data_IF_253897717437
#
_entry.id   IF_253897717437
#
_cell.length_a   1.000
_cell.length_b   1.000
_cell.length_c   1.000
_cell.angle_alpha   90.00
_cell.angle_beta   90.00
_cell.angle_gamma   90.00
#
_symmetry.space_group_name_H-M   'P 1'
#
loop_
_entity.id
_entity.type
_entity.pdbx_description
1 polymer ?
#
# COMPACT_ATOMS: atom_id res chain seq x y z
N UNK A 1 -23.81 21.96 -11.14
CA UNK A 1 -22.08 22.07 -11.55
C UNK A 1 -22.08 22.95 -12.97
N UNK A 2 -21.07 23.65 -12.93
CA UNK A 2 -20.74 24.25 -14.31
C UNK A 2 -19.55 23.73 -14.60
N UNK A 3 -19.51 23.45 -15.86
CA UNK A 3 -18.47 22.74 -16.92
C UNK A 3 -17.12 23.58 -16.26
N UNK A 4 -17.17 24.66 -16.97
CA UNK A 4 -16.20 25.49 -16.97
C UNK A 4 -15.39 26.13 -15.65
N UNK A 5 -16.29 26.34 -14.42
CA UNK A 5 -15.67 26.50 -13.29
C UNK A 5 -15.02 25.42 -12.91
N UNK A 6 -15.14 23.94 -12.64
CA UNK A 6 -14.83 23.24 -12.73
C UNK A 6 -13.31 22.68 -13.07
N UNK A 7 -13.39 22.94 -14.59
CA UNK A 7 -12.06 22.49 -15.27
C UNK A 7 -11.09 23.90 -15.15
N UNK A 8 -12.01 25.28 -14.86
CA UNK A 8 -10.87 26.10 -14.15
C UNK A 8 -10.24 26.00 -12.78
N UNK A 9 -10.55 26.23 -11.65
CA UNK A 9 -10.76 25.60 -10.67
C UNK A 9 -9.34 24.17 -10.50
N UNK A 10 -9.62 23.32 -11.48
CA UNK A 10 -8.75 22.35 -11.65
C UNK A 10 -7.16 22.73 -11.90
N UNK A 11 -7.32 23.60 -12.59
CA UNK A 11 -5.99 24.34 -13.25
C UNK A 11 -5.47 25.33 -12.23
N UNK A 12 -6.40 25.87 -11.69
CA UNK A 12 -5.92 26.67 -10.32
C UNK A 12 -4.78 26.09 -9.31
N UNK A 13 -5.52 25.16 -8.97
CA UNK A 13 -5.05 23.80 -8.26
C UNK A 13 -3.76 23.45 -8.52
N UNK A 14 -3.71 23.36 -10.01
CA UNK A 14 -2.38 22.47 -10.67
C UNK A 14 -1.68 23.79 -10.61
N UNK A 15 -1.44 24.86 -10.57
CA UNK A 15 -0.78 26.17 -10.79
C UNK A 15 -0.13 26.54 -9.36
N UNK A 16 -1.36 26.14 -8.13
CA UNK A 16 -1.03 26.30 -7.06
C UNK A 16 0.06 25.37 -6.40
N UNK A 17 0.28 24.01 -7.75
CA UNK A 17 1.12 23.22 -6.83
C UNK A 17 0.49 21.82 -5.67
N UNK A 18 -1.22 21.85 -5.44
CA UNK A 18 -1.52 21.34 -5.14
C UNK A 18 -2.11 19.48 -5.82
N UNK A 19 -1.91 19.74 -6.90
CA UNK A 19 -2.36 18.60 -7.42
C UNK A 19 -1.27 18.19 -8.52
N UNK A 20 -0.86 17.22 -9.23
CA UNK A 20 -0.02 17.39 -10.04
C UNK A 20 -0.30 16.98 -11.19
N UNK A 21 0.25 17.12 -12.21
CA UNK A 21 0.10 16.99 -14.32
C UNK A 21 -1.24 15.75 -14.11
N UNK A 22 -0.58 14.12 -13.56
CA UNK A 22 -1.39 13.67 -13.40
C UNK A 22 -2.34 13.17 -12.70
N UNK A 23 -2.89 13.90 -11.51
CA UNK A 23 -3.86 14.01 -10.41
C UNK A 23 -5.12 15.38 -11.49
N UNK A 24 -4.19 15.93 -11.72
CA UNK A 24 -5.03 16.91 -12.53
C UNK A 24 -5.92 15.99 -14.09
N UNK A 25 -4.68 15.63 -14.93
CA UNK A 25 -5.68 15.16 -15.58
C UNK A 25 -6.74 13.81 -15.55
N UNK A 26 -6.08 13.24 -14.62
CA UNK A 26 -7.67 12.07 -13.77
C UNK A 26 -8.62 12.53 -13.67
N UNK A 27 -8.45 13.88 -13.07
CA UNK A 27 -9.77 14.86 -12.56
C UNK A 27 -10.52 15.10 -13.60
N UNK A 28 -9.64 15.74 -14.94
CA UNK A 28 -10.46 16.05 -15.72
C UNK A 28 -11.47 15.57 -16.65
N UNK A 29 -10.12 14.18 -16.45
CA UNK A 29 -11.21 12.89 -17.12
C UNK A 29 -12.48 12.62 -16.46
N UNK A 30 -12.84 12.78 -15.47
CA UNK A 30 -13.75 12.24 -14.44
C UNK A 30 -15.14 13.29 -14.51
N UNK A 31 -14.43 14.28 -14.83
CA UNK A 31 -15.39 15.58 -15.09
C UNK A 31 -16.04 15.78 -16.35
N UNK A 32 -14.84 15.66 -17.32
CA UNK A 32 -15.19 15.29 -18.99
C UNK A 32 -16.24 13.96 -19.37
N UNK A 33 -15.97 13.14 -18.27
CA UNK A 33 -16.75 11.76 -18.09
C UNK A 33 -18.15 12.25 -17.67
N UNK A 34 -18.63 12.79 -16.40
CA UNK A 34 -19.63 12.90 -16.23
C UNK A 34 -20.34 13.84 -16.67
N UNK A 35 -20.02 15.26 -17.33
CA UNK A 35 -20.58 16.23 -18.45
C UNK A 35 -20.88 15.59 -19.42
N UNK A 36 -20.32 14.42 -19.94
CA UNK A 36 -20.87 13.67 -21.42
C UNK A 36 -21.71 12.72 -21.11
N UNK A 37 -22.07 12.14 -19.40
CA UNK A 37 -23.33 11.57 -18.83
C UNK A 37 -24.31 12.55 -19.00
N UNK A 38 -24.30 13.69 -18.93
CA UNK A 38 -25.29 14.93 -19.17
C UNK A 38 -25.54 14.74 -17.16
N UNK A 39 -23.89 15.13 -16.52
CA UNK A 39 -24.19 15.34 -15.31
C UNK A 39 -24.88 14.13 -14.10
N UNK A 40 -25.13 12.74 -14.56
CA UNK A 40 -24.83 12.16 -13.85
C UNK A 40 -24.23 11.72 -12.91
N UNK A 41 -24.43 12.02 -11.56
CA UNK A 41 -23.62 11.62 -10.33
C UNK A 41 -24.27 11.29 -9.29
N UNK A 42 -23.68 9.96 -8.86
CA UNK A 42 -22.70 9.50 -9.17
C UNK A 42 -22.47 8.76 -10.60
N UNK A 43 -21.31 8.27 -11.07
CA UNK A 43 -21.60 7.24 -12.75
C UNK A 43 -19.79 6.15 -12.34
N UNK A 44 -19.90 5.15 -13.39
CA UNK A 44 -19.76 4.25 -13.26
C UNK A 44 -18.27 5.01 -14.56
N UNK A 45 -17.28 4.33 -13.98
CA UNK A 45 -15.79 3.97 -14.78
C UNK A 45 -15.00 3.10 -15.08
N UNK A 46 -15.09 2.10 -15.85
CA UNK A 46 -13.83 1.11 -15.60
C UNK A 46 -12.55 1.61 -15.53
N UNK A 47 -11.70 1.19 -14.54
CA UNK A 47 -10.13 1.40 -13.94
C UNK A 47 -9.18 1.40 -15.67
N UNK A 48 -9.57 0.09 -16.36
CA UNK A 48 -8.76 -0.20 -17.44
C UNK A 48 -8.95 0.87 -18.83
N UNK A 49 -10.26 1.39 -18.90
CA UNK A 49 -10.13 2.30 -19.83
C UNK A 49 -9.75 3.67 -19.54
N UNK A 50 -9.52 3.96 -17.99
CA UNK A 50 -8.78 5.63 -17.62
C UNK A 50 -7.54 5.15 -18.17
N UNK A 51 -6.69 4.62 -17.46
CA UNK A 51 -4.98 3.64 -17.43
C UNK A 51 -5.14 3.70 -18.88
N UNK A 52 -5.95 3.13 -19.74
CA UNK A 52 -5.36 3.51 -21.03
C UNK A 52 -4.84 4.82 -21.73
N UNK A 53 -6.02 5.85 -21.53
CA UNK A 53 -6.32 6.77 -22.12
C UNK A 53 -5.06 7.81 -21.15
N UNK A 54 -5.19 7.75 -20.03
CA UNK A 54 -4.07 8.78 -19.42
C UNK A 54 -3.07 7.94 -19.38
N UNK A 55 -2.32 7.08 -19.99
CA UNK A 55 -1.22 6.12 -20.25
C UNK A 55 -0.42 5.91 -18.85
N UNK A 56 -1.71 5.26 -17.81
CA UNK A 56 -0.86 5.06 -16.23
C UNK A 56 -1.28 4.37 -16.26
N UNK A 57 0.00 3.24 -15.20
CA UNK A 57 -0.47 2.25 -14.62
C UNK A 57 -1.33 1.89 -13.52
N UNK A 58 -1.77 0.38 -13.21
CA UNK A 58 -2.91 0.48 -12.36
C UNK A 58 -2.49 0.86 -10.96
N UNK A 59 -1.35 0.82 -10.49
CA UNK A 59 -1.09 1.15 -9.24
C UNK A 59 -0.95 2.56 -9.02
N UNK A 60 -0.65 2.88 -9.58
CA UNK A 60 -0.56 5.00 -10.13
C UNK A 60 -1.91 5.51 -9.97
N UNK A 61 -2.07 4.74 -10.68
CA UNK A 61 -4.02 4.98 -10.82
C UNK A 61 -4.54 5.23 -9.41
N UNK A 62 -4.39 3.91 -9.07
CA UNK A 62 -4.92 3.95 -7.38
C UNK A 62 -4.63 4.60 -6.29
N UNK A 63 -2.94 4.90 -6.65
CA UNK A 63 -2.67 5.73 -5.39
C UNK A 63 -3.03 7.32 -5.90
N UNK A 64 -3.22 7.92 -6.69
CA UNK A 64 -3.54 9.46 -7.70
C UNK A 64 -4.80 9.38 -7.33
N UNK A 65 -5.58 8.27 -7.23
CA UNK A 65 -7.17 8.47 -7.33
C UNK A 65 -7.71 8.68 -5.65
N UNK A 66 -6.73 7.73 -4.97
CA UNK A 66 -6.65 7.95 -3.44
C UNK A 66 -6.19 9.75 -2.79
N UNK A 67 -5.43 9.77 -3.56
CA UNK A 67 -5.22 11.62 -3.50
C UNK A 67 -5.95 12.17 -3.71
N UNK A 68 -6.56 12.21 -5.08
CA UNK A 68 -7.95 13.02 -4.79
C UNK A 68 -8.85 12.78 -4.37
N UNK A 69 -9.62 11.51 -3.50
CA UNK A 69 -10.32 11.86 -2.57
C UNK A 69 -10.10 11.94 -0.96
N UNK A 70 -8.91 11.82 -1.09
CA UNK A 70 -8.09 12.81 0.46
C UNK A 70 -8.04 13.91 0.34
N UNK A 71 -8.26 14.58 -0.95
CA UNK A 71 -8.25 16.27 -0.89
C UNK A 71 -9.80 16.59 -1.30
N UNK A 72 -10.70 15.67 -1.23
CA UNK A 72 -12.10 16.03 -1.28
C UNK A 72 -12.50 16.47 -2.69
N UNK A 73 -11.80 15.67 -3.71
CA UNK A 73 -12.47 16.31 -5.08
C UNK A 73 -13.28 15.29 -5.71
N UNK A 74 -13.15 13.94 -4.94
CA UNK A 74 -13.99 13.05 -5.69
C UNK A 74 -14.34 12.12 -4.55
N UNK A 75 -15.40 10.99 -4.35
CA UNK A 75 -15.70 9.78 -3.67
C UNK A 75 -15.56 8.94 -4.64
N UNK A 76 -15.30 7.62 -3.92
CA UNK A 76 -15.50 6.30 -5.65
C UNK A 76 -15.49 5.31 -4.32
N UNK A 77 -16.24 4.46 -4.92
CA UNK A 77 -16.26 2.85 -4.41
C UNK A 77 -15.87 2.01 -5.67
N UNK A 78 -15.29 0.87 -4.91
CA UNK A 78 -14.60 0.43 -5.88
C UNK A 78 -15.23 -0.57 -6.11
N UNK A 79 -15.18 -1.03 -7.98
CA UNK A 79 -15.31 -2.06 -8.44
C UNK A 79 -15.11 -3.33 -8.19
N UNK A 80 -16.64 -4.11 -8.23
CA UNK A 80 -15.64 -5.86 -8.27
C UNK A 80 -15.41 -6.41 -9.68
N UNK A 81 -13.93 -6.03 -9.95
CA UNK A 81 -12.98 -6.89 -10.50
C UNK A 81 -13.29 -6.86 -12.19
N UNK A 82 -13.70 -8.07 -12.74
CA UNK A 82 -14.74 -8.02 -14.11
C UNK A 82 -15.66 -7.63 -14.14
N UNK A 83 -16.92 -7.62 -13.23
CA UNK A 83 -18.23 -7.68 -12.86
C UNK A 83 -18.43 -6.58 -13.02
N UNK A 84 -18.37 -5.65 -11.86
CA UNK A 84 -18.81 -4.15 -11.75
C UNK A 84 -17.35 -3.19 -12.01
N UNK A 85 -17.66 -1.88 -12.59
CA UNK A 85 -16.76 -1.00 -12.68
C UNK A 85 -16.81 -0.14 -11.46
N UNK A 86 -15.93 0.75 -11.16
CA UNK A 86 -15.88 1.49 -10.40
C UNK A 86 -16.92 2.64 -10.63
N UNK A 87 -17.49 3.03 -8.94
CA UNK A 87 -18.59 4.25 -9.03
C UNK A 87 -17.75 5.41 -8.03
N UNK A 88 -17.85 6.68 -9.34
CA UNK A 88 -17.28 8.16 -9.04
C UNK A 88 -18.64 9.05 -8.79
N UNK A 89 -17.85 9.64 -7.74
CA UNK A 89 -19.01 11.36 -7.20
C UNK A 89 -18.20 11.88 -7.69
N UNK A 90 -18.53 13.17 -8.07
CA UNK A 90 -17.46 14.36 -8.17
C UNK A 90 -18.28 15.42 -6.91
N UNK A 91 -17.27 15.52 -5.56
CA UNK A 91 -17.49 16.52 -5.13
C UNK A 91 -16.72 18.29 -5.54
N UNK A 92 -18.10 18.97 -5.38
CA UNK A 92 -17.60 19.81 -6.36
C UNK A 92 -16.16 21.13 -5.60
N UNK A 93 -15.65 21.73 -6.35
CA UNK A 93 -14.51 22.28 -6.28
C UNK A 93 -14.58 22.78 -4.74
N UNK A 94 -13.84 22.53 -4.18
CA UNK A 94 -13.64 22.73 -2.62
C UNK A 94 -12.78 24.21 -2.45
N UNK A 95 -13.61 25.34 -2.11
CA UNK A 95 -12.51 26.79 -1.55
C UNK A 95 -10.89 26.40 -1.28
N UNK A 96 -10.24 27.07 -1.85
CA UNK A 96 -8.85 26.69 -2.30
C UNK A 96 -8.08 26.79 -0.84
N UNK A 97 -8.71 27.41 0.07
CA UNK A 97 -7.85 27.64 1.40
C UNK A 97 -8.46 26.13 2.05
N UNK A 98 -9.67 25.51 1.86
CA UNK A 98 -9.19 23.96 2.71
C UNK A 98 -8.38 23.14 1.80
N UNK A 99 -7.84 23.24 0.68
CA UNK A 99 -7.20 22.15 0.11
C UNK A 99 -6.00 22.08 0.87
N UNK A 100 -5.01 23.49 0.83
CA UNK A 100 -4.35 23.70 1.96
C UNK A 100 -3.73 23.02 2.76
N UNK A 101 -4.54 22.70 3.87
CA UNK A 101 -4.80 22.13 4.93
C UNK A 101 -4.98 20.62 4.94
N UNK A 102 -5.85 19.90 3.89
CA UNK A 102 -5.31 18.68 3.71
C UNK A 102 -4.34 17.88 3.15
N UNK A 103 -3.35 19.30 2.53
CA UNK A 103 -1.81 18.60 1.90
C UNK A 103 -1.00 18.23 3.08
N UNK A 104 -1.18 18.85 4.30
CA UNK A 104 -0.65 18.75 4.97
C UNK A 104 -0.69 18.20 6.28
N UNK A 105 -1.84 17.16 6.03
CA UNK A 105 -2.61 15.98 6.45
C UNK A 105 -2.08 14.91 6.06
N UNK A 106 -1.97 14.55 4.50
CA UNK A 106 -1.62 13.97 3.92
C UNK A 106 -0.49 13.57 3.62
N UNK A 107 0.42 15.08 3.99
CA UNK A 107 1.62 14.54 4.31
C UNK A 107 2.72 13.87 5.43
N UNK A 108 1.61 13.96 6.13
CA UNK A 108 1.99 13.01 7.45
C UNK A 108 1.81 11.71 7.41
N UNK A 109 1.14 10.97 6.40
CA UNK A 109 1.38 9.85 6.17
C UNK A 109 2.91 9.31 5.59
N UNK A 110 3.70 9.66 6.37
CA UNK A 110 5.06 9.24 5.91
C UNK A 110 5.06 8.24 6.58
N UNK A 111 5.14 7.00 5.76
CA UNK A 111 5.59 5.33 6.22
C UNK A 111 6.58 5.68 7.40
N UNK A 112 6.18 5.29 8.59
CA UNK A 112 7.42 4.94 9.43
C UNK A 112 8.77 5.10 8.93
N UNK A 113 9.77 5.86 8.70
CA UNK A 113 11.15 5.25 7.93
C UNK A 113 11.69 3.93 9.04
N UNK A 114 11.94 3.12 8.43
CA UNK A 114 12.25 2.04 8.47
C UNK A 114 13.80 2.15 9.19
N UNK A 115 13.17 1.65 10.71
CA UNK A 115 14.92 1.42 11.59
C UNK A 115 15.23 0.63 12.02
N UNK A 116 16.37 0.58 11.38
CA UNK A 116 17.38 -1.16 11.83
C UNK A 116 16.73 -1.11 13.27
N UNK A 117 16.55 -2.58 13.64
CA UNK A 117 16.01 -3.04 14.97
C UNK A 117 17.81 -3.23 15.66
N UNK A 118 17.68 -2.90 16.69
CA UNK A 118 18.88 -3.40 17.92
C UNK A 118 18.50 -4.80 17.78
N UNK A 119 19.61 -5.61 18.33
CA UNK A 119 19.79 -7.13 18.43
C UNK A 119 18.56 -7.37 19.96
N UNK A 120 18.73 -6.83 20.59
CA UNK A 120 17.99 -6.58 22.10
C UNK A 120 16.42 -6.49 21.76
N UNK A 121 15.89 -5.30 20.61
CA UNK A 121 14.42 -5.52 19.95
C UNK A 121 14.18 -6.61 19.26
N UNK A 122 15.27 -7.28 18.38
CA UNK A 122 14.69 -9.03 17.65
C UNK A 122 14.57 -9.69 18.93
N UNK A 123 15.64 -9.99 19.44
CA UNK A 123 15.55 -10.86 20.76
C UNK A 123 14.01 -10.96 21.30
N UNK A 124 13.56 -10.08 22.29
CA UNK A 124 12.84 -9.66 22.48
C UNK A 124 11.03 -9.93 22.07
N UNK A 125 11.54 -9.92 20.80
CA UNK A 125 10.44 -10.19 20.08
C UNK A 125 10.62 -11.98 19.58
N UNK A 126 11.39 -12.32 19.26
CA UNK A 126 11.60 -13.71 19.49
C UNK A 126 10.97 -14.88 20.28
N UNK A 127 11.37 -13.83 21.45
CA UNK A 127 10.84 -14.37 22.89
C UNK A 127 9.59 -14.14 23.40
N UNK A 128 9.19 -12.99 22.55
CA UNK A 128 7.50 -13.15 22.91
C UNK A 128 7.09 -13.93 22.14
N UNK A 129 7.25 -14.31 20.80
CA UNK A 129 6.65 -15.28 19.68
C UNK A 129 6.79 -16.96 20.39
N UNK A 130 8.44 -17.13 21.07
CA UNK A 130 8.62 -18.49 21.52
C UNK A 130 9.04 -19.52 19.62
N UNK A 131 9.71 -18.53 18.95
CA UNK A 131 10.20 -19.15 18.02
C UNK A 131 11.41 -19.74 17.81
N UNK A 132 12.24 -19.25 18.71
CA UNK A 132 13.52 -20.16 18.74
C UNK A 132 14.58 -19.43 17.53
N UNK A 133 14.30 -18.38 16.98
CA UNK A 133 15.31 -17.90 16.31
C UNK A 133 16.32 -17.18 16.92
N UNK A 134 17.83 -17.55 16.66
CA UNK A 134 19.00 -16.48 17.21
C UNK A 134 18.51 -15.14 16.73
N UNK A 135 18.67 -14.17 17.84
CA UNK A 135 18.38 -13.14 17.02
C UNK A 135 19.89 -12.40 16.24
N UNK A 136 20.97 -12.83 16.79
CA UNK A 136 22.25 -12.02 16.38
C UNK A 136 22.33 -12.42 15.12
N UNK A 137 21.86 -14.06 15.17
CA UNK A 137 21.94 -14.46 13.42
C UNK A 137 21.21 -13.52 12.66
N UNK A 138 20.06 -13.29 12.76
CA UNK A 138 19.22 -12.52 12.10
C UNK A 138 19.77 -11.15 11.90
N UNK A 139 20.12 -10.50 12.73
CA UNK A 139 20.67 -8.92 12.63
C UNK A 139 21.95 -8.86 11.63
N UNK A 140 22.98 -9.87 11.86
CA UNK A 140 24.13 -10.06 11.30
C UNK A 140 23.42 -10.41 9.60
N UNK A 141 22.66 -11.06 9.14
CA UNK A 141 22.12 -11.54 8.12
C UNK A 141 21.82 -10.61 7.47
N UNK A 142 20.62 -9.63 8.18
CA UNK A 142 20.29 -8.44 7.37
C UNK A 142 21.49 -7.18 7.12
N UNK A 143 22.36 -7.05 8.06
CA UNK A 143 23.36 -6.26 8.43
C UNK A 143 23.94 -6.35 6.94
N UNK A 144 24.85 -7.75 6.68
CA UNK A 144 25.56 -8.04 6.00
C UNK A 144 24.82 -7.58 4.28
N UNK A 145 23.45 -7.54 4.07
CA UNK A 145 22.30 -7.09 2.95
C UNK A 145 22.07 -5.87 3.40
N UNK A 146 22.84 -4.87 3.82
CA UNK A 146 21.99 -3.35 3.80
C UNK A 146 20.33 -3.10 4.43
N UNK A 147 19.81 -4.53 4.96
CA UNK A 147 18.52 -4.73 5.70
C UNK A 147 17.73 -4.47 4.00
N UNK A 148 18.50 -5.29 2.85
CA UNK A 148 17.80 -5.72 1.61
C UNK A 148 16.97 -6.70 1.70
N UNK A 149 15.72 -7.13 1.10
CA UNK A 149 15.18 -7.87 0.55
C UNK A 149 14.64 -8.10 -0.98
N UNK A 150 15.62 -8.54 -1.57
CA UNK A 150 16.08 -8.66 -3.01
C UNK A 150 16.25 -7.48 -3.71
N UNK A 151 15.65 -7.07 -4.25
CA UNK A 151 15.97 -5.67 -4.59
C UNK A 151 15.44 -4.28 -4.57
N UNK A 152 14.62 -4.61 -3.15
CA UNK A 152 13.89 -3.27 -2.26
C UNK A 152 14.06 -3.54 -0.74
N UNK A 153 14.39 -2.25 -0.24
CA UNK A 153 14.99 -1.96 1.56
C UNK A 153 13.60 -2.65 2.13
N UNK A 154 13.83 -3.49 3.21
CA UNK A 154 13.02 -3.83 4.42
C UNK A 154 12.28 -2.48 4.34
N UNK A 155 10.97 -3.26 4.69
CA UNK A 155 10.13 -2.21 5.48
C UNK A 155 9.88 -2.52 6.89
N UNK A 156 9.68 -3.84 7.30
CA UNK A 156 8.91 -4.23 8.29
C UNK A 156 9.82 -5.51 8.62
N UNK A 157 10.81 -5.64 9.97
CA UNK A 157 12.04 -6.20 10.45
C UNK A 157 10.98 -7.55 11.11
N UNK A 158 9.74 -7.46 12.08
CA UNK A 158 9.02 -8.38 12.58
C UNK A 158 8.15 -9.50 11.35
N UNK A 159 8.08 -8.84 10.24
CA UNK A 159 7.75 -9.76 8.80
C UNK A 159 8.74 -10.61 8.51
N UNK A 160 9.81 -10.31 8.61
CA UNK A 160 11.11 -10.95 8.31
C UNK A 160 11.52 -12.13 9.38
N UNK A 161 11.14 -11.94 10.49
CA UNK A 161 11.41 -12.80 11.86
C UNK A 161 10.49 -13.67 11.36
N UNK A 162 9.07 -13.61 10.92
CA UNK A 162 7.74 -14.72 10.84
C UNK A 162 8.10 -15.30 9.97
N UNK A 163 8.76 -15.18 8.41
CA UNK A 163 9.41 -15.67 7.73
C UNK A 163 10.50 -16.43 7.43
N UNK A 164 11.47 -16.43 8.16
CA UNK A 164 13.11 -16.95 9.13
C UNK A 164 12.11 -18.14 9.82
N UNK A 165 11.01 -18.13 10.56
CA UNK A 165 10.40 -18.92 11.22
C UNK A 165 10.01 -20.43 11.16
N UNK A 166 9.64 -19.43 9.55
CA UNK A 166 9.27 -20.93 8.46
C UNK A 166 10.18 -21.94 7.82
N UNK A 167 11.64 -21.16 7.87
CA UNK A 167 12.96 -21.63 7.14
C UNK A 167 13.29 -22.47 8.45
N UNK A 168 13.89 -22.30 9.80
CA UNK A 168 14.26 -23.19 10.59
C UNK A 168 13.32 -24.55 11.79
N UNK A 169 11.80 -24.48 10.96
CA UNK A 169 11.33 -25.55 11.14
C UNK A 169 11.25 -26.22 9.78
N UNK A 170 12.13 -26.23 8.95
CA UNK A 170 12.42 -27.05 7.84
C UNK A 170 13.44 -28.05 8.07
N UNK A 171 14.45 -27.25 9.05
CA UNK A 171 15.90 -27.75 9.32
C UNK A 171 16.45 -27.93 10.56
N UNK A 172 14.68 -28.32 11.23
CA UNK A 172 14.81 -29.33 12.82
C UNK A 172 15.14 -30.79 11.95
N UNK A 173 16.30 -31.31 12.44
CA UNK A 173 16.48 -32.96 12.80
C UNK A 173 15.18 -33.68 13.43
N UNK A 174 14.65 -34.48 12.59
CA UNK A 174 13.41 -35.19 13.59
C UNK A 174 14.16 -35.62 14.78
N UNK A 175 13.67 -35.36 15.75
CA UNK A 175 14.20 -36.46 17.05
C UNK A 175 13.92 -38.21 16.93
N UNK A 176 14.39 -38.81 16.25
CA UNK A 176 13.99 -40.36 16.23
C UNK A 176 13.95 -40.46 17.63
N UNK A 177 12.67 -40.76 18.53
CA UNK A 177 12.38 -41.62 19.46
C UNK A 177 12.71 -43.05 19.48
N UNK A 178 14.02 -43.67 19.69
CA UNK A 178 14.38 -44.66 19.78
C UNK A 178 14.01 -45.26 20.84
N UNK A 179 12.99 -45.98 21.43
CA UNK A 179 11.95 -46.76 22.16
C UNK A 179 12.90 -47.68 22.44
N UNK A 180 14.34 -47.95 23.58
CA UNK A 180 15.00 -49.46 23.73
C UNK A 180 14.60 -49.67 24.46
N UNK A 181 13.69 -50.85 25.16
CA UNK A 181 13.59 -51.72 26.21
C UNK A 181 12.88 -52.67 25.25
N UNK A 182 13.11 -54.69 25.80
CA UNK A 182 13.23 -55.69 25.82
C UNK A 182 13.03 -56.04 24.85
N UNK A 183 13.66 -57.51 24.58
CA UNK A 183 14.29 -58.27 25.33
C UNK A 183 14.79 -59.10 25.05
N UNK A 184 16.22 -59.54 25.95
CA UNK A 184 16.85 -60.55 25.64
C UNK A 184 15.68 -62.15 26.66
N UNK A 185 15.32 -62.76 26.27
CA UNK A 185 15.24 -64.21 26.12
C UNK A 185 15.85 -65.07 25.58
N UNK A 186 16.85 -65.75 26.17
CA UNK A 186 17.35 -67.14 26.10
C UNK A 186 17.03 -68.22 24.87
N UNK A 187 17.81 -68.43 24.24
CA UNK A 187 18.08 -69.66 23.76
C UNK A 187 19.26 -70.12 24.21
#
# INVERSE_FOLDING_TARGET
MNYIEIINAAWEMREQGLITAHEHDLYNFLVHRCNRLGWKNPFCQPTEVVCAILKMNRNAFGDRRNRLQAMGLITFREGVAKSKPAEYTLTGVPESRKIQSARSDVAKTKSESFSKPSVKEVEDYCLRRRNGIDAHAFCNFYQSKDWMIGRNKMKDWRAAVRTWEKKTDRDKPELVKHDNEKQYEKF
#
